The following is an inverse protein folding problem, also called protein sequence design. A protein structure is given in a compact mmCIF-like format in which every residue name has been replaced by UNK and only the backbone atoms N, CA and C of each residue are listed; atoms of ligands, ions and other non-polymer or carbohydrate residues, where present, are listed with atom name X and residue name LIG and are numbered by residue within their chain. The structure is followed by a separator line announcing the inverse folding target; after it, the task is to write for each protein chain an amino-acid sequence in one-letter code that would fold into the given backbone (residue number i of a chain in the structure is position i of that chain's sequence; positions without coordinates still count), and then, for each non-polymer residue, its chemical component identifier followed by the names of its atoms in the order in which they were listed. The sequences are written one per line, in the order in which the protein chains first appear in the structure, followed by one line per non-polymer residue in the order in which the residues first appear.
data_IF_656011466829
#
_entry.id   IF_656011466829
#
_cell.length_a   1.000
_cell.length_b   1.000
_cell.length_c   1.000
_cell.angle_alpha   90.00
_cell.angle_beta   90.00
_cell.angle_gamma   90.00
#
_symmetry.space_group_name_H-M   'P 1'
#
loop_
_entity.id
_entity.type
_entity.pdbx_description
1 polymer ?
#
# COMPACT_ATOMS: atom_id res chain seq x y z
N UNK A 1 -26.59 -12.43 16.22
CA UNK A 1 -26.19 -11.38 16.53
C UNK A 1 -25.62 -10.35 15.76
N UNK A 2 -26.32 -9.42 15.49
CA UNK A 2 -26.45 -8.21 14.48
C UNK A 2 -25.30 -7.52 14.65
N UNK A 3 -24.35 -7.26 15.88
CA UNK A 3 -23.62 -6.37 16.56
C UNK A 3 -22.01 -7.34 16.17
N UNK A 4 -22.07 -8.76 16.77
CA UNK A 4 -20.76 -9.24 16.21
C UNK A 4 -20.93 -9.23 14.68
N UNK A 5 -21.67 -9.66 14.04
CA UNK A 5 -21.59 -9.81 12.41
C UNK A 5 -20.72 -8.16 11.75
N UNK A 6 -21.14 -7.24 12.58
CA UNK A 6 -20.67 -5.65 11.91
C UNK A 6 -19.18 -5.66 12.46
N UNK A 7 -18.69 -5.99 13.90
CA UNK A 7 -17.71 -5.69 13.81
C UNK A 7 -16.60 -7.09 13.30
N UNK A 8 -16.83 -8.40 13.14
CA UNK A 8 -16.48 -9.07 12.29
C UNK A 8 -15.97 -8.47 10.87
N UNK A 9 -17.08 -8.00 10.11
CA UNK A 9 -16.87 -7.17 9.14
C UNK A 9 -15.68 -6.57 8.78
N UNK A 10 -15.97 -5.56 9.80
CA UNK A 10 -14.62 -4.35 10.40
C UNK A 10 -13.26 -5.08 10.44
N UNK A 11 -13.53 -6.03 11.18
CA UNK A 11 -12.17 -6.95 11.96
C UNK A 11 -11.17 -7.84 10.86
N UNK A 12 -12.22 -8.62 10.01
CA UNK A 12 -11.59 -9.57 9.25
C UNK A 12 -11.22 -8.96 7.92
N UNK A 13 -11.39 -7.77 7.46
CA UNK A 13 -10.68 -7.27 6.15
C UNK A 13 -9.39 -6.30 6.84
N UNK A 14 -8.98 -6.02 8.25
CA UNK A 14 -7.96 -5.60 8.72
C UNK A 14 -6.93 -6.25 8.54
N UNK A 15 -5.84 -6.34 7.50
CA UNK A 15 -4.98 -6.92 6.90
C UNK A 15 -3.85 -6.82 8.31
N UNK A 16 -4.01 -8.21 9.06
CA UNK A 16 -2.89 -8.40 10.15
C UNK A 16 -1.63 -8.41 9.97
N UNK A 17 -0.99 -9.02 8.26
CA UNK A 17 0.27 -8.92 8.08
C UNK A 17 0.88 -7.37 7.38
N UNK A 18 2.15 -6.84 7.72
CA UNK A 18 2.55 -6.19 7.12
C UNK A 18 3.01 -6.69 5.76
N UNK A 19 2.58 -7.45 5.23
CA UNK A 19 3.04 -8.26 3.72
C UNK A 19 2.54 -7.49 2.89
N UNK A 20 1.87 -6.93 2.47
CA UNK A 20 1.47 -5.72 1.81
C UNK A 20 2.17 -4.49 1.54
N UNK A 21 2.26 -4.11 3.12
CA UNK A 21 3.56 -2.88 3.41
C UNK A 21 5.02 -3.05 2.52
N UNK A 22 5.44 -4.32 2.95
CA UNK A 22 6.59 -5.12 2.42
C UNK A 22 6.74 -5.11 1.47
N UNK A 23 5.64 -5.63 0.16
CA UNK A 23 5.89 -5.64 -1.45
C UNK A 23 5.43 -4.06 -1.99
N UNK A 24 5.37 -3.15 -1.08
CA UNK A 24 5.00 -1.88 -1.41
C UNK A 24 6.41 -1.31 -1.32
N UNK A 25 6.82 -1.50 0.01
CA UNK A 25 8.25 -0.83 0.24
C UNK A 25 9.23 -1.37 -0.45
N UNK A 26 9.40 -2.76 -0.68
CA UNK A 26 10.50 -3.51 -1.66
C UNK A 26 10.67 -2.95 -2.83
N UNK A 27 9.21 -2.66 -3.83
CA UNK A 27 9.19 -2.21 -4.99
C UNK A 27 9.41 -0.61 -4.81
N UNK A 28 9.38 -0.51 -3.45
CA UNK A 28 9.97 1.38 -3.56
C UNK A 28 11.53 1.27 -3.41
N UNK A 29 12.03 0.32 -2.84
CA UNK A 29 13.90 0.23 -2.72
C UNK A 29 14.38 -0.10 -4.20
N UNK A 30 13.44 -0.45 -4.97
CA UNK A 30 14.19 -1.57 -6.19
C UNK A 30 13.77 -0.15 -7.38
N UNK A 31 12.73 0.72 -7.29
CA UNK A 31 12.39 1.62 -8.13
C UNK A 31 13.31 3.36 -7.48
N UNK A 32 14.02 3.37 -6.49
CA UNK A 32 14.52 4.45 -5.99
C UNK A 32 15.64 4.10 -5.64
N UNK A 33 16.47 2.93 -5.66
CA UNK A 33 17.92 2.73 -5.71
C UNK A 33 18.67 2.32 -7.05
N UNK A 34 17.83 1.51 -8.00
CA UNK A 34 18.56 0.87 -9.14
C UNK A 34 18.54 1.88 -10.41
N UNK A 35 16.98 2.79 -10.49
CA UNK A 35 17.28 4.08 -11.62
C UNK A 35 16.89 5.23 -10.81
N UNK A 36 18.52 5.83 -11.17
CA UNK A 36 18.68 7.31 -10.54
C UNK A 36 17.93 8.50 -11.27
N UNK A 37 16.21 7.92 -11.53
CA UNK A 37 15.56 8.91 -11.52
C UNK A 37 15.52 10.32 -10.04
N UNK A 38 15.89 10.81 -10.59
CA UNK A 38 15.63 11.90 -9.07
C UNK A 38 14.27 12.80 -8.95
N UNK A 39 13.49 11.90 -8.81
CA UNK A 39 12.00 12.08 -8.21
C UNK A 39 12.23 12.46 -6.68
N UNK A 40 11.40 13.55 -6.54
CA UNK A 40 11.90 14.06 -5.12
C UNK A 40 11.03 13.41 -4.10
N UNK A 41 11.25 12.90 -3.12
CA UNK A 41 10.62 12.03 -2.39
C UNK A 41 9.02 12.50 -2.27
N UNK A 42 8.61 13.67 -2.40
CA UNK A 42 7.36 14.40 -2.79
C UNK A 42 6.27 13.72 -4.33
N UNK A 43 7.41 14.40 -5.04
CA UNK A 43 6.51 12.99 -6.54
C UNK A 43 7.09 11.26 -6.54
N UNK A 44 7.59 10.91 -5.61
CA UNK A 44 7.54 9.35 -5.33
C UNK A 44 6.18 8.56 -4.47
N UNK A 45 5.73 9.49 -3.64
CA UNK A 45 4.70 9.95 -2.28
C UNK A 45 3.47 9.52 -3.66
N UNK A 46 3.00 10.57 -4.52
CA UNK A 46 2.27 10.82 -5.49
C UNK A 46 2.20 9.57 -6.30
N UNK A 47 3.40 9.08 -6.74
CA UNK A 47 3.10 7.78 -7.89
C UNK A 47 2.44 6.72 -7.32
N UNK A 48 3.26 6.74 -6.15
CA UNK A 48 2.84 5.17 -5.22
C UNK A 48 1.07 5.58 -4.36
N UNK A 49 0.79 6.59 -4.24
CA UNK A 49 -1.04 7.14 -4.15
C UNK A 49 -1.49 6.53 -5.32
N UNK A 50 -0.80 7.04 -6.46
CA UNK A 50 -1.60 6.77 -7.91
C UNK A 50 -1.59 5.58 -8.07
N UNK A 51 -0.43 4.69 -8.26
CA UNK A 51 -0.28 2.98 -8.34
C UNK A 51 -1.03 2.29 -7.25
N UNK A 52 -1.46 2.51 -6.17
CA UNK A 52 -2.19 2.24 -5.68
C UNK A 52 -4.14 1.97 -5.47
N UNK A 53 -3.77 3.34 -6.35
CA UNK A 53 -5.56 3.71 -6.71
C UNK A 53 -6.18 2.71 -7.72
N UNK A 54 -4.78 3.24 -9.20
CA UNK A 54 -5.22 2.01 -10.37
C UNK A 54 -5.41 1.24 -10.71
N UNK A 55 -4.45 0.56 -9.23
CA UNK A 55 -4.49 -1.07 -9.14
C UNK A 55 -5.41 -1.47 -8.09
N UNK A 56 -6.12 -0.81 -8.03
CA UNK A 56 -7.46 -1.29 -6.71
C UNK A 56 -8.74 -1.68 -7.79
N UNK A 57 -8.73 -1.06 -9.16
CA UNK A 57 -9.39 -1.36 -9.79
C UNK A 57 -9.73 -2.57 -10.76
#
# INVERSE_FOLDING_TARGET
FPLLYRVALDILPVQASAIPCERVFSSRRETDTSHHSRLSEFMFKVLQILKYLYCHE
#
